data_IF_930342865436
#
_entry.id   IF_930342865436
#
_cell.length_a   1.000
_cell.length_b   1.000
_cell.length_c   1.000
_cell.angle_alpha   90.00
_cell.angle_beta   90.00
_cell.angle_gamma   90.00
#
_symmetry.space_group_name_H-M   'P 1'
#
loop_
_entity.id
_entity.type
_entity.pdbx_description
1 polymer ?
#
# COMPACT_ATOMS: atom_id res chain seq x y z
N UNK A 1 -6.09 46.93 -16.33
CA UNK A 1 -6.05 46.08 -15.37
C UNK A 1 -4.61 44.92 -15.90
N UNK A 2 -3.70 45.01 -15.44
CA UNK A 2 -2.65 44.06 -16.12
C UNK A 2 -2.16 43.32 -15.23
N UNK A 3 -2.74 41.63 -16.26
CA UNK A 3 -1.97 40.61 -15.39
C UNK A 3 -0.60 40.89 -15.04
N UNK A 4 -0.10 40.94 -14.35
CA UNK A 4 1.08 40.26 -13.70
C UNK A 4 1.59 38.82 -13.50
N UNK A 5 1.84 38.42 -14.41
CA UNK A 5 2.50 37.05 -14.32
C UNK A 5 3.27 36.57 -13.45
N UNK A 6 3.53 35.96 -12.61
CA UNK A 6 4.44 35.66 -11.60
C UNK A 6 5.86 34.46 -12.26
N UNK A 7 5.98 35.31 -13.18
CA UNK A 7 7.23 34.44 -14.27
C UNK A 7 8.23 34.18 -12.96
N UNK A 8 8.55 32.89 -12.64
CA UNK A 8 9.35 32.71 -11.47
C UNK A 8 10.92 33.21 -11.11
N UNK A 9 11.53 33.38 -10.24
CA UNK A 9 12.50 34.12 -9.84
C UNK A 9 14.00 33.02 -10.42
N UNK A 10 13.47 31.93 -10.97
CA UNK A 10 14.42 31.30 -11.47
C UNK A 10 16.02 31.95 -12.61
N UNK A 11 14.71 33.16 -13.06
CA UNK A 11 15.25 34.25 -14.24
C UNK A 11 16.43 34.91 -14.03
N UNK A 12 16.48 35.01 -12.88
CA UNK A 12 17.98 35.64 -11.96
C UNK A 12 19.05 34.97 -11.38
N UNK A 13 19.40 33.65 -11.79
CA UNK A 13 20.45 32.86 -11.44
C UNK A 13 21.42 33.28 -12.90
N UNK A 14 22.29 33.41 -11.97
CA UNK A 14 23.77 33.17 -13.11
C UNK A 14 24.03 31.65 -13.83
N UNK A 15 24.41 31.25 -14.73
CA UNK A 15 24.72 30.07 -15.45
C UNK A 15 25.74 29.41 -14.14
N UNK A 16 26.33 30.13 -13.46
CA UNK A 16 27.31 28.82 -12.53
C UNK A 16 26.43 29.10 -11.11
N UNK A 17 24.90 29.59 -10.67
CA UNK A 17 24.29 29.60 -9.33
C UNK A 17 23.16 28.51 -9.79
N UNK A 18 22.71 28.24 -11.41
CA UNK A 18 21.91 27.25 -11.60
C UNK A 18 22.60 25.76 -11.93
N UNK A 19 24.12 25.88 -12.32
CA UNK A 19 24.70 24.62 -12.00
C UNK A 19 25.12 24.65 -10.90
N UNK A 20 24.97 25.54 -10.05
CA UNK A 20 25.47 24.62 -8.47
C UNK A 20 24.14 24.42 -7.91
N UNK A 21 22.65 24.84 -8.16
CA UNK A 21 21.61 24.39 -7.69
C UNK A 21 20.84 23.45 -8.40
N UNK A 22 21.30 23.20 -9.48
CA UNK A 22 20.36 22.30 -10.10
C UNK A 22 21.22 21.01 -10.43
N UNK A 23 22.84 20.83 -10.54
CA UNK A 23 23.75 19.81 -10.72
C UNK A 23 24.09 19.67 -9.95
N UNK A 24 24.94 20.06 -9.14
CA UNK A 24 26.11 20.10 -7.88
C UNK A 24 25.32 19.65 -6.96
N UNK A 25 24.28 19.77 -6.38
CA UNK A 25 23.37 19.48 -5.26
C UNK A 25 22.24 18.49 -5.31
N UNK A 26 22.33 18.10 -7.09
CA UNK A 26 21.81 17.00 -7.06
C UNK A 26 22.34 15.86 -7.57
N UNK A 27 23.50 15.52 -7.64
CA UNK A 27 24.94 15.17 -7.70
C UNK A 27 25.32 13.88 -6.52
N UNK A 28 24.33 13.79 -6.01
CA UNK A 28 24.22 12.90 -4.73
C UNK A 28 23.64 11.91 -5.24
N UNK A 29 24.43 10.96 -6.19
CA UNK A 29 24.46 9.50 -6.49
C UNK A 29 24.96 8.65 -5.36
N UNK A 30 23.13 7.82 -4.86
CA UNK A 30 23.17 6.97 -3.69
C UNK A 30 22.79 5.57 -4.57
N UNK A 31 23.85 4.39 -4.56
CA UNK A 31 22.98 3.60 -4.88
C UNK A 31 21.85 2.96 -4.35
N UNK A 32 20.86 2.54 -4.68
CA UNK A 32 19.60 2.91 -3.97
C UNK A 32 19.13 1.10 -4.38
N UNK A 33 18.95 -0.08 -3.58
CA UNK A 33 18.55 -1.32 -4.04
C UNK A 33 17.66 -0.85 -5.51
N UNK A 34 17.60 -1.47 -5.98
CA UNK A 34 16.66 -2.17 -7.39
C UNK A 34 15.74 -3.06 -6.99
N UNK A 35 14.21 -2.88 -7.19
CA UNK A 35 13.23 -4.15 -6.79
C UNK A 35 12.09 -3.27 -6.44
N UNK A 36 11.25 -3.90 -6.53
CA UNK A 36 9.88 -3.30 -5.70
C UNK A 36 9.69 -3.54 -4.06
N UNK A 37 9.05 -3.06 -3.69
CA UNK A 37 8.64 -2.60 -2.08
C UNK A 37 8.93 -4.14 -1.50
N UNK A 38 7.80 -4.81 -2.03
CA UNK A 38 7.71 -6.29 -1.19
C UNK A 38 8.66 -7.04 -1.20
N UNK A 39 9.29 -7.15 -2.31
CA UNK A 39 10.77 -7.95 -2.63
C UNK A 39 11.75 -7.37 -1.69
N UNK A 40 11.95 -5.99 -1.57
CA UNK A 40 12.78 -5.74 -0.36
C UNK A 40 12.58 -6.20 0.51
N UNK A 41 11.38 -6.66 1.11
CA UNK A 41 11.12 -6.99 2.22
C UNK A 41 11.21 -7.93 2.81
N UNK A 42 10.68 -9.05 1.33
CA UNK A 42 11.43 -10.30 1.27
C UNK A 42 12.73 -10.89 1.98
N UNK A 43 13.54 -10.10 1.24
CA UNK A 43 14.89 -10.30 1.49
C UNK A 43 15.17 -9.82 2.83
N UNK A 44 15.10 -9.11 3.50
CA UNK A 44 15.13 -8.83 4.76
C UNK A 44 14.29 -9.78 5.95
N UNK A 45 13.20 -10.43 5.54
CA UNK A 45 12.73 -11.05 5.80
C UNK A 45 13.65 -12.90 5.83
N UNK A 46 13.95 -12.88 5.07
CA UNK A 46 14.67 -14.54 4.65
C UNK A 46 15.99 -13.87 5.19
N UNK A 47 16.62 -13.17 5.65
CA UNK A 47 17.77 -12.24 6.06
C UNK A 47 18.25 -12.52 7.97
N UNK A 48 16.64 -12.22 8.39
CA UNK A 48 16.64 -11.57 9.72
C UNK A 48 15.17 -11.88 10.19
N UNK A 49 14.80 -13.22 10.01
CA UNK A 49 13.41 -13.80 10.23
C UNK A 49 12.73 -13.15 11.76
N UNK A 50 13.26 -13.46 12.79
CA UNK A 50 13.44 -13.75 14.04
C UNK A 50 13.02 -11.95 14.45
N UNK A 51 13.87 -11.28 13.46
CA UNK A 51 13.82 -9.58 14.28
C UNK A 51 12.52 -8.74 14.55
N UNK A 52 12.26 -7.91 14.82
CA UNK A 52 10.84 -6.97 14.75
C UNK A 52 10.69 -6.58 13.72
N UNK A 53 9.70 -6.69 13.02
CA UNK A 53 9.45 -5.99 11.99
C UNK A 53 8.58 -5.10 12.54
N UNK A 54 7.33 -5.04 13.34
CA UNK A 54 6.57 -4.08 13.95
C UNK A 54 6.22 -4.16 15.20
N UNK A 55 6.40 -3.32 15.94
CA UNK A 55 5.63 -3.07 17.34
C UNK A 55 4.63 -2.00 17.37
N UNK A 56 3.29 -2.84 17.85
CA UNK A 56 2.16 -1.88 18.03
C UNK A 56 1.38 -2.01 19.24
N UNK A 57 1.01 -1.00 20.10
CA UNK A 57 0.50 -1.26 21.26
C UNK A 57 0.69 -2.69 22.08
N UNK A 58 1.88 -2.88 22.37
CA UNK A 58 2.49 -3.78 22.90
C UNK A 58 2.40 -4.94 22.47
N UNK A 59 2.14 -5.12 21.18
CA UNK A 59 2.34 -6.55 20.27
C UNK A 59 3.48 -5.89 18.91
N UNK A 60 4.20 -7.49 19.47
CA UNK A 60 5.04 -7.43 18.40
C UNK A 60 5.06 -8.57 17.65
N UNK A 61 5.31 -8.09 16.24
CA UNK A 61 5.08 -9.14 15.20
C UNK A 61 6.86 -9.44 14.52
N UNK A 62 6.97 -10.51 14.34
CA UNK A 62 8.71 -10.57 13.23
C UNK A 62 8.74 -10.55 12.07
N UNK A 63 9.35 -10.65 11.15
CA UNK A 63 9.31 -10.51 9.87
C UNK A 63 9.05 -11.71 8.98
N UNK A 64 9.42 -12.81 10.18
CA UNK A 64 8.56 -14.16 9.63
C UNK A 64 7.29 -14.35 9.61
N UNK A 65 6.68 -13.83 10.46
CA UNK A 65 5.42 -13.83 11.02
C UNK A 65 4.11 -12.85 10.19
N UNK A 66 4.85 -12.07 10.03
CA UNK A 66 4.35 -10.53 8.72
C UNK A 66 4.08 -10.96 7.60
N UNK A 67 5.67 -12.03 7.07
CA UNK A 67 5.57 -12.50 6.17
C UNK A 67 4.82 -13.30 5.52
N UNK A 68 4.38 -14.29 5.95
CA UNK A 68 3.46 -15.75 6.05
C UNK A 68 2.36 -14.73 6.36
N UNK A 69 2.18 -14.26 6.89
CA UNK A 69 0.20 -13.61 7.48
C UNK A 69 -0.08 -12.95 6.62
N UNK A 70 1.06 -12.15 5.00
CA UNK A 70 0.99 -11.53 4.48
C UNK A 70 0.85 -12.48 2.92
N UNK A 71 1.38 -13.38 3.13
CA UNK A 71 1.27 -14.68 2.17
C UNK A 71 -0.18 -14.98 1.96
N UNK A 72 -0.75 -15.51 3.23
CA UNK A 72 -1.98 -16.08 2.91
C UNK A 72 -2.74 -15.12 2.90
N UNK A 73 -3.02 -14.29 3.11
CA UNK A 73 -4.36 -12.47 2.51
C UNK A 73 -3.74 -12.59 1.42
N UNK A 74 -2.55 -12.38 0.77
CA UNK A 74 -2.25 -12.57 -0.88
C UNK A 74 -2.84 -13.21 -1.59
N UNK A 75 -2.42 -14.58 -1.35
CA UNK A 75 -3.11 -15.74 -2.09
C UNK A 75 -4.51 -15.99 -1.82
N UNK A 76 -5.22 -15.75 -0.78
CA UNK A 76 -6.60 -15.27 -0.74
C UNK A 76 -7.16 -14.36 -1.03
N UNK A 77 -6.71 -13.18 -1.55
CA UNK A 77 -6.85 -11.68 -2.43
C UNK A 77 -6.93 -12.56 -4.30
N UNK A 78 -5.70 -13.29 -4.08
CA UNK A 78 -6.09 -13.61 -5.51
C UNK A 78 -7.28 -14.74 -6.18
N UNK A 79 -7.31 -15.41 -4.96
CA UNK A 79 -8.48 -16.40 -5.02
C UNK A 79 -9.62 -15.65 -5.14
N UNK A 80 -10.02 -14.31 -4.98
CA UNK A 80 -11.01 -13.81 -4.90
C UNK A 80 -11.23 -12.36 -6.03
N UNK A 81 -10.23 -13.12 -6.96
CA UNK A 81 -10.02 -12.52 -7.95
C UNK A 81 -9.12 -10.92 -8.39
N UNK A 82 -8.66 -10.68 -7.16
CA UNK A 82 -7.47 -9.57 -7.27
C UNK A 82 -6.29 -10.46 -8.49
N UNK A 83 -6.21 -9.31 -9.44
CA UNK A 83 -4.85 -9.56 -10.41
C UNK A 83 -3.67 -8.84 -10.43
N UNK A 84 -2.46 -8.99 -11.00
CA UNK A 84 -1.58 -7.59 -11.12
C UNK A 84 -2.70 -6.26 -11.73
N UNK A 85 -2.11 -5.08 -11.69
CA UNK A 85 -2.36 -3.87 -11.96
C UNK A 85 -3.97 -4.25 -11.42
N UNK A 86 -4.65 -4.54 -11.20
CA UNK A 86 -5.37 -4.42 -10.09
C UNK A 86 -5.31 -3.40 -9.05
N UNK A 87 -6.82 -2.44 -8.92
CA UNK A 87 -6.67 -1.54 -7.67
C UNK A 87 -7.84 -2.64 -6.47
N UNK A 88 -7.14 -2.34 -5.37
CA UNK A 88 -7.73 -2.68 -3.90
C UNK A 88 -7.66 -1.77 -2.45
N UNK A 89 -8.70 -1.29 -2.68
CA UNK A 89 -8.85 0.12 -1.51
C UNK A 89 -8.91 -0.83 -0.49
N UNK A 90 -8.75 0.01 0.96
CA UNK A 90 -8.29 -0.47 2.40
C UNK A 90 -8.94 0.80 3.27
N UNK A 91 -10.39 0.34 4.03
CA UNK A 91 -10.27 1.09 4.99
C UNK A 91 -10.27 0.07 6.28
N UNK A 92 -9.20 0.61 6.38
CA UNK A 92 -8.77 -0.01 8.48
C UNK A 92 -8.52 1.18 9.01
N UNK A 93 -8.35 0.90 10.27
CA UNK A 93 -8.18 1.76 11.73
C UNK A 93 -6.40 1.87 11.36
N UNK A 94 -4.92 2.09 11.79
CA UNK A 94 -4.54 1.96 12.32
C UNK A 94 -3.71 0.81 13.03
N UNK A 95 -3.08 -0.10 12.50
CA UNK A 95 -3.13 -1.74 13.31
C UNK A 95 -2.41 -2.62 12.41
N UNK A 96 -1.49 -3.48 12.95
CA UNK A 96 -1.04 -4.70 11.83
C UNK A 96 -1.93 -5.17 10.98
N UNK A 97 -2.94 -5.21 10.94
CA UNK A 97 -3.86 -5.76 9.85
C UNK A 97 -4.16 -4.98 8.77
N UNK A 98 -4.04 -3.77 9.11
CA UNK A 98 -3.48 -2.63 7.77
C UNK A 98 -2.02 -2.77 7.04
N UNK A 99 -1.20 -3.18 8.31
CA UNK A 99 -0.06 -3.23 7.65
C UNK A 99 0.36 -5.11 6.30
N UNK A 100 -0.06 -5.32 7.43
CA UNK A 100 -0.39 -6.91 6.47
C UNK A 100 -1.41 -6.68 5.27
N UNK A 101 -2.09 -6.02 5.20
CA UNK A 101 -3.09 -5.48 3.65
C UNK A 101 -2.07 -5.10 3.14
N UNK A 102 -1.46 -3.90 3.32
CA UNK A 102 -0.53 -3.27 2.65
C UNK A 102 0.62 -4.15 1.47
N UNK A 103 1.20 -5.16 2.32
CA UNK A 103 1.78 -6.30 2.01
C UNK A 103 1.50 -6.98 0.79
N UNK A 104 0.19 -7.32 1.33
CA UNK A 104 -0.44 -8.76 0.85
C UNK A 104 -0.97 -8.32 -0.26
N UNK A 105 -1.63 -6.76 -0.45
CA UNK A 105 -1.80 -6.63 -1.93
C UNK A 105 -0.87 -6.19 -3.08
N UNK A 106 0.67 -5.95 -2.71
CA UNK A 106 1.66 -5.56 -3.14
C UNK A 106 2.30 -6.61 -3.72
N UNK A 107 2.43 -8.04 -3.06
CA UNK A 107 2.32 -9.39 -3.20
C UNK A 107 1.23 -9.94 -3.94
N UNK A 108 0.14 -9.61 -4.07
CA UNK A 108 -0.57 -9.97 -5.05
C UNK A 108 -0.08 -9.12 -6.54
N UNK A 109 0.30 -8.18 -6.78
CA UNK A 109 0.91 -7.55 -8.07
C UNK A 109 -0.22 -6.64 -7.90
N UNK A 110 -1.29 -6.41 -7.22
CA UNK A 110 -2.04 -5.09 -7.35
C UNK A 110 -1.76 -3.74 -6.18
N UNK A 111 -2.28 -2.69 -6.70
CA UNK A 111 -1.90 -1.01 -5.99
C UNK A 111 -2.99 -1.12 -5.18
N UNK A 112 -2.55 -0.62 -4.03
CA UNK A 112 -3.61 -0.28 -2.75
C UNK A 112 -4.24 0.67 -3.06
N UNK A 113 -5.45 1.54 -2.39
CA UNK A 113 -5.71 2.56 -2.42
C UNK A 113 -6.22 3.01 -0.76
N UNK A 114 -5.59 3.51 -0.03
CA UNK A 114 -6.10 3.93 1.26
C UNK A 114 -7.60 4.88 1.06
N UNK A 115 -8.34 4.75 1.74
CA UNK A 115 -9.88 5.40 2.19
C UNK A 115 -9.94 5.78 4.00
N UNK A 116 -9.15 6.50 4.26
CA UNK A 116 -9.52 6.96 5.70
C UNK A 116 -10.67 6.47 5.73
N UNK A 117 -11.10 5.77 7.17
CA UNK A 117 -12.57 5.70 7.31
C UNK A 117 -13.69 6.65 8.00
N UNK A 118 -12.60 7.88 8.39
CA UNK A 118 -13.86 9.25 8.93
C UNK A 118 -13.55 9.69 7.83
N UNK A 119 -13.45 9.60 6.36
CA UNK A 119 -13.89 10.80 5.37
C UNK A 119 -15.76 10.73 4.92
N UNK A 120 -15.94 11.40 4.41
CA UNK A 120 -17.31 11.83 4.30
C UNK A 120 -17.87 10.57 3.30
N UNK A 121 -19.38 10.51 3.02
CA UNK A 121 -19.85 9.33 2.29
C UNK A 121 -19.74 9.81 0.91
N UNK A 122 -20.05 11.38 1.09
CA UNK A 122 -19.76 11.15 -0.61
C UNK A 122 -18.11 11.43 -1.46
N UNK A 123 -17.07 11.32 -0.18
CA UNK A 123 -16.00 11.54 -0.74
C UNK A 123 -15.84 9.99 -0.88
N UNK A 124 -15.66 8.73 -0.06
CA UNK A 124 -15.85 7.86 -0.35
C UNK A 124 -16.73 7.28 -1.31
N UNK A 125 -18.00 7.46 -1.85
CA UNK A 125 -18.44 6.90 -2.89
C UNK A 125 -17.84 7.79 -4.22
N UNK A 126 -17.35 8.77 -4.22
CA UNK A 126 -16.20 9.44 -5.05
C UNK A 126 -15.11 8.53 -5.48
N UNK A 127 -14.28 8.16 -4.48
CA UNK A 127 -12.98 7.75 -4.60
C UNK A 127 -13.06 5.77 -4.98
N UNK A 128 -13.95 5.51 -4.76
CA UNK A 128 -14.94 4.19 -4.97
C UNK A 128 -14.96 3.79 -6.68
N UNK A 129 -16.16 5.13 -7.19
CA UNK A 129 -16.15 5.25 -8.17
C UNK A 129 -15.30 5.55 -9.40
N UNK A 130 -14.12 6.46 -8.51
CA UNK A 130 -12.67 6.88 -9.69
C UNK A 130 -11.89 5.14 -10.18
N UNK A 131 -11.55 5.39 -8.48
CA UNK A 131 -10.41 3.77 -8.70
C UNK A 131 -11.10 2.39 -9.24
N UNK A 132 -12.63 1.81 -9.12
CA UNK A 132 -13.46 0.78 -9.67
C UNK A 132 -12.60 -0.61 -8.97
N UNK A 133 -12.31 -0.42 -7.67
CA UNK A 133 -11.60 -1.51 -6.87
C UNK A 133 -12.34 -2.98 -7.10
N UNK A 134 -11.25 -3.84 -7.39
CA UNK A 134 -11.51 -5.46 -7.77
C UNK A 134 -12.23 -5.74 -6.33
N UNK A 135 -11.82 -5.22 -5.00
CA UNK A 135 -11.98 -5.11 -3.82
C UNK A 135 -11.64 -4.20 -2.68
N UNK A 136 -12.59 -4.47 -1.53
CA UNK A 136 -12.35 -3.25 -0.68
C UNK A 136 -11.83 -4.48 0.77
N UNK A 137 -10.04 -4.08 1.48
CA UNK A 137 -10.29 -4.54 2.56
C UNK A 137 -10.90 -3.30 3.89
N UNK A 138 -11.60 -4.25 4.26
CA UNK A 138 -11.95 -3.27 5.83
C UNK A 138 -12.31 -4.52 6.81
N UNK A 139 -12.72 -3.64 8.24
CA UNK A 139 -13.10 -4.27 9.26
C UNK A 139 -14.59 -4.41 9.48
N UNK A 140 -15.53 -5.15 10.04
CA UNK A 140 -16.66 -5.61 10.75
C UNK A 140 -17.36 -3.53 10.84
N UNK A 141 -16.61 -3.15 11.57
CA UNK A 141 -16.74 -1.50 11.95
C UNK A 141 -17.03 -0.75 11.08
N UNK A 142 -16.28 -0.87 9.68
CA UNK A 142 -16.31 -0.01 8.73
C UNK A 142 -17.09 -0.24 7.61
N UNK A 143 -17.46 -1.57 7.84
CA UNK A 143 -18.03 -2.57 6.60
C UNK A 143 -19.20 -1.73 6.07
N UNK A 144 -20.02 -0.92 6.61
CA UNK A 144 -21.83 -0.24 6.75
C UNK A 144 -20.87 0.91 5.30
N UNK A 145 -20.32 1.48 5.38
CA UNK A 145 -19.66 2.67 5.06
C UNK A 145 -19.77 2.32 3.15
N UNK A 146 -19.61 1.54 2.88
CA UNK A 146 -19.56 0.50 1.41
C UNK A 146 -20.81 -0.78 1.02
N UNK A 147 -21.74 -0.73 1.69
CA UNK A 147 -22.47 -1.56 1.64
C UNK A 147 -23.50 -1.05 -0.30
N UNK A 148 -23.07 0.01 -0.93
CA UNK A 148 -23.43 0.88 -1.94
C UNK A 148 -22.87 0.65 -3.17
N UNK A 149 -21.78 0.03 -2.95
CA UNK A 149 -20.74 0.51 -4.10
C UNK A 149 -20.51 -0.72 -5.13
N UNK A 150 -21.50 -1.82 -4.97
CA UNK A 150 -21.38 -3.26 -5.90
C UNK A 150 -19.65 -3.80 -5.19
N UNK A 151 -18.74 -3.11 -5.00
CA UNK A 151 -17.13 -3.42 -5.13
C UNK A 151 -17.42 -5.10 -3.89
N UNK A 152 -16.22 -6.17 -4.05
CA UNK A 152 -16.29 -7.15 -2.90
C UNK A 152 -15.65 -6.85 -1.64
N UNK A 153 -16.26 -7.03 -0.58
CA UNK A 153 -15.92 -6.72 0.66
C UNK A 153 -15.00 -7.59 1.16
N UNK A 154 -13.82 -7.18 1.44
CA UNK A 154 -13.47 -7.89 2.56
C UNK A 154 -12.99 -7.91 3.96
N UNK A 155 -14.10 -8.74 5.04
CA UNK A 155 -14.06 -8.45 6.12
C UNK A 155 -12.99 -9.37 6.80
N UNK A 156 -11.97 -8.31 7.36
CA UNK A 156 -10.71 -9.03 7.79
C UNK A 156 -11.39 -9.84 9.29
N UNK A 157 -12.01 -9.64 9.76
CA UNK A 157 -12.41 -10.40 11.16
C UNK A 157 -13.47 -11.18 10.80
N UNK A 158 -14.15 -11.09 9.73
CA UNK A 158 -14.94 -12.76 9.61
C UNK A 158 -14.55 -13.56 8.71
N UNK A 159 -13.34 -12.90 7.95
CA UNK A 159 -12.83 -13.89 6.89
C UNK A 159 -11.37 -14.55 7.85
N UNK A 160 -11.25 -14.23 8.85
CA UNK A 160 -9.59 -14.37 9.41
C UNK A 160 -9.27 -16.14 9.15
N UNK A 161 -10.09 -16.43 9.68
CA UNK A 161 -10.07 -18.62 9.93
C UNK A 161 -9.84 -18.04 8.30
N UNK A 162 -10.46 -18.23 6.84
CA UNK A 162 -10.77 -18.28 5.84
C UNK A 162 -8.91 -18.14 5.13
N UNK A 163 -8.65 -16.85 5.64
CA UNK A 163 -7.35 -16.18 5.01
C UNK A 163 -6.12 -17.16 5.60
N UNK A 164 -6.13 -17.78 7.66
CA UNK A 164 -5.03 -18.48 7.44
C UNK A 164 -5.16 -19.95 7.13
N UNK A 165 -6.11 -20.41 6.38
CA UNK A 165 -6.39 -21.80 5.93
C UNK A 165 -5.00 -21.57 4.21
N UNK A 166 -4.63 -20.37 4.26
CA UNK A 166 -4.17 -20.45 2.78
C UNK A 166 -2.90 -20.67 2.67
N UNK A 167 -2.38 -20.82 2.18
CA UNK A 167 -0.77 -20.92 1.91
C UNK A 167 0.20 -20.05 2.19
N UNK A 168 0.97 -19.98 3.08
CA UNK A 168 2.14 -19.27 3.71
C UNK A 168 3.04 -18.74 3.15
N UNK A 169 3.20 -19.77 1.58
CA UNK A 169 4.07 -19.57 0.32
C UNK A 169 3.85 -18.26 -0.35
N UNK A 170 4.78 -17.67 -0.74
CA UNK A 170 4.37 -16.90 -1.93
C UNK A 170 4.25 -16.87 -2.42
N UNK A 171 2.93 -15.89 -2.99
CA UNK A 171 2.43 -16.02 -4.45
C UNK A 171 3.12 -16.05 -5.67
N UNK A 172 2.72 -17.35 -6.53
CA UNK A 172 3.04 -16.90 -7.80
C UNK A 172 2.58 -15.85 -8.53
N UNK A 173 3.08 -14.90 -8.60
CA UNK A 173 2.45 -13.70 -9.56
C UNK A 173 3.63 -12.92 -10.50
N UNK A 174 3.46 -13.01 -11.63
CA UNK A 174 4.43 -11.95 -12.53
C UNK A 174 3.93 -10.68 -12.53
N UNK A 175 5.07 -10.05 -11.89
CA UNK A 175 4.66 -8.75 -11.73
C UNK A 175 6.32 -7.88 -12.52
#
# INVERSE_FOLDING_TARGET
MQNRETEGSFSRLTPVDQYLTISLFNERKKDYPTGVVHELFEVRARKNPEAVAIAYRGQEVTYSQLDQTANQLANYLIEKGVRPESFVDISLNRSLKMMVSFLAILKAGAAYIPIEPSFPPNLVEFMISDSSPTAIITSNEHAPNFKKTGAKLIKLDDESEAIRMRSAEKPNVDI
#
